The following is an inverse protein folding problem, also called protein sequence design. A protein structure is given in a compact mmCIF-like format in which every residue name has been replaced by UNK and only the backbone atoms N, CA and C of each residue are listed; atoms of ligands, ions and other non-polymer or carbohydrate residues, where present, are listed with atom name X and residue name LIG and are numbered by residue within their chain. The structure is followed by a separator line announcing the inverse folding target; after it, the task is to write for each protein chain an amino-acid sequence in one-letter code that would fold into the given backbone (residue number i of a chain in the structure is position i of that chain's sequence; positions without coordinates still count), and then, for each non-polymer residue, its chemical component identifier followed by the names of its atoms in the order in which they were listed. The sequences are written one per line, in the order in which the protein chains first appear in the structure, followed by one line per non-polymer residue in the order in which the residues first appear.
data_IF_178408023803
#
_entry.id   IF_178408023803
#
_cell.length_a   1.000
_cell.length_b   1.000
_cell.length_c   1.000
_cell.angle_alpha   90.00
_cell.angle_beta   90.00
_cell.angle_gamma   90.00
#
_symmetry.space_group_name_H-M   'P 1'
#
loop_
_entity.id
_entity.type
_entity.pdbx_description
1 polymer ?
#
# COMPACT_ATOMS: atom_id res chain seq x y z
N UNK A 1 23.18 3.52 -15.96
CA UNK A 1 21.59 3.60 -16.16
C UNK A 1 20.89 3.08 -14.93
N UNK A 2 20.95 3.68 -13.92
CA UNK A 2 20.03 2.77 -12.91
C UNK A 2 19.11 3.56 -12.40
N UNK A 3 17.41 3.12 -12.64
CA UNK A 3 16.59 4.46 -12.63
C UNK A 3 15.61 4.39 -11.26
N UNK A 4 16.37 5.61 -10.26
CA UNK A 4 16.08 5.93 -9.18
C UNK A 4 14.87 6.75 -9.32
N UNK A 5 13.80 5.85 -10.05
CA UNK A 5 12.55 6.70 -10.27
C UNK A 5 11.83 6.04 -9.49
N UNK A 6 11.40 6.36 -8.10
CA UNK A 6 9.91 6.47 -7.60
C UNK A 6 8.14 6.35 -8.79
N UNK A 7 7.26 6.03 -8.28
CA UNK A 7 6.22 6.19 -9.09
C UNK A 7 5.11 6.68 -7.92
N UNK A 8 4.23 7.37 -8.29
CA UNK A 8 2.88 8.10 -8.14
C UNK A 8 1.72 7.69 -9.25
N UNK A 9 1.15 7.21 -8.80
CA UNK A 9 -0.33 6.94 -9.36
C UNK A 9 -1.65 6.87 -8.59
N UNK A 10 -2.75 7.57 -9.47
CA UNK A 10 -4.09 7.71 -8.65
C UNK A 10 -4.99 7.34 -9.28
N UNK A 11 -5.71 6.39 -8.93
CA UNK A 11 -7.51 5.36 -9.10
C UNK A 11 -8.58 6.31 -8.61
N UNK A 12 -9.49 6.81 -9.01
CA UNK A 12 -10.23 7.30 -8.84
C UNK A 12 -11.48 6.69 -8.50
N UNK A 13 -12.27 6.39 -7.03
CA UNK A 13 -13.60 5.52 -7.22
C UNK A 13 -14.39 5.85 -8.22
N UNK A 14 -15.27 5.21 -8.37
CA UNK A 14 -16.58 5.12 -9.49
C UNK A 14 -17.60 5.53 -9.01
N UNK A 15 -17.66 5.85 -7.66
CA UNK A 15 -18.63 5.80 -6.51
C UNK A 15 -19.11 7.19 -6.10
N UNK A 16 -17.75 8.07 -6.00
CA UNK A 16 -17.01 9.05 -4.67
C UNK A 16 -16.72 9.62 -5.29
N UNK A 17 -16.36 10.52 -4.34
CA UNK A 17 -14.64 11.61 -4.94
C UNK A 17 -13.68 11.18 -4.32
N UNK A 18 -13.66 9.99 -3.52
CA UNK A 18 -12.60 9.40 -2.84
C UNK A 18 -11.47 8.38 -4.17
N UNK A 19 -10.55 8.40 -3.55
CA UNK A 19 -8.94 7.70 -4.69
C UNK A 19 -8.38 6.68 -3.78
N UNK A 20 -7.52 6.21 -4.72
CA UNK A 20 -6.58 5.52 -4.18
C UNK A 20 -5.00 5.83 -4.76
N UNK A 21 -4.24 6.34 -4.10
CA UNK A 21 -3.06 6.66 -4.20
C UNK A 21 -1.94 5.69 -4.06
N UNK A 22 -1.27 4.94 -4.98
CA UNK A 22 -0.45 4.09 -4.92
C UNK A 22 1.48 5.08 -5.28
N UNK A 23 2.22 5.21 -4.21
CA UNK A 23 3.61 5.53 -4.33
C UNK A 23 4.52 4.81 -4.14
N UNK A 24 5.56 4.51 -4.48
CA UNK A 24 6.79 4.01 -4.32
C UNK A 24 7.79 5.36 -4.43
N UNK A 25 8.68 5.61 -3.43
CA UNK A 25 9.50 7.08 -3.46
C UNK A 25 10.65 6.47 -3.34
N UNK A 26 11.27 5.17 -4.75
CA UNK A 26 12.68 4.11 -4.90
C UNK A 26 13.12 3.60 -3.52
N UNK A 27 12.35 3.62 -2.12
CA UNK A 27 12.61 3.17 -1.20
C UNK A 27 11.53 2.07 -0.63
N UNK A 28 10.60 2.54 -0.46
CA UNK A 28 9.18 2.25 0.40
C UNK A 28 7.71 2.10 -0.93
N UNK A 29 7.28 1.17 -1.31
CA UNK A 29 6.10 1.50 -1.67
C UNK A 29 4.58 1.07 -0.48
N UNK A 30 3.41 2.50 -0.86
CA UNK A 30 2.67 2.36 -0.12
C UNK A 30 1.60 2.63 -0.86
N UNK A 31 0.03 2.09 -0.44
CA UNK A 31 -1.57 2.66 -0.95
C UNK A 31 -2.18 3.40 0.30
N UNK A 32 -2.87 4.62 -0.31
CA UNK A 32 -3.65 5.18 0.53
C UNK A 32 -4.71 5.55 0.02
N UNK A 33 -5.64 4.88 0.36
CA UNK A 33 -7.16 5.61 0.81
C UNK A 33 -7.45 7.09 0.89
N UNK A 34 -7.80 7.95 -0.21
CA UNK A 34 -8.33 9.14 0.56
C UNK A 34 -9.97 9.25 -0.01
N UNK A 35 -10.38 9.76 1.26
CA UNK A 35 -11.87 9.80 1.65
C UNK A 35 -12.28 11.22 0.57
N UNK A 36 -13.70 11.31 0.61
CA UNK A 36 -14.26 11.92 -0.38
C UNK A 36 -13.31 14.05 0.29
N UNK A 37 -13.40 14.17 1.09
CA UNK A 37 -12.53 15.24 1.83
C UNK A 37 -11.57 15.50 1.97
N UNK A 38 -10.44 14.26 0.71
CA UNK A 38 -9.42 14.29 0.36
C UNK A 38 -8.20 14.14 1.93
N UNK A 39 -8.52 13.46 3.13
CA UNK A 39 -8.18 13.24 3.83
C UNK A 39 -7.62 11.23 3.73
N UNK A 40 -6.44 11.01 4.06
CA UNK A 40 -5.97 9.89 3.97
C UNK A 40 -6.99 9.13 5.30
N UNK A 41 -7.90 7.88 5.02
CA UNK A 41 -9.05 6.79 5.74
C UNK A 41 -8.50 5.48 6.02
N UNK A 42 -7.36 5.11 4.91
CA UNK A 42 -7.03 3.97 4.71
C UNK A 42 -5.51 4.03 3.99
N UNK A 43 -4.49 3.11 5.06
CA UNK A 43 -3.06 3.39 4.67
C UNK A 43 -2.50 1.49 4.50
N UNK A 44 -1.47 1.30 3.43
CA UNK A 44 -1.04 -0.09 3.89
C UNK A 44 0.26 0.02 3.08
N UNK A 45 1.34 -0.27 3.79
CA UNK A 45 2.25 -1.12 3.25
C UNK A 45 2.40 -2.17 2.29
N UNK A 46 3.16 -1.97 0.84
CA UNK A 46 3.01 -2.81 -0.39
C UNK A 46 4.22 -3.32 -0.50
N UNK A 47 5.00 -2.98 -0.52
CA UNK A 47 6.83 -3.91 -0.85
C UNK A 47 8.01 -2.96 -0.27
N UNK A 48 9.31 -3.54 0.47
CA UNK A 48 10.01 -2.69 0.04
C UNK A 48 10.79 -2.81 -0.77
N UNK A 49 12.03 -1.74 -1.54
CA UNK A 49 12.54 -1.42 -2.27
C UNK A 49 14.32 -1.69 -2.05
N UNK A 50 14.19 -1.06 -0.73
CA UNK A 50 15.57 -1.17 0.05
C UNK A 50 14.99 -2.31 0.45
N UNK A 51 16.74 -2.78 1.07
CA UNK A 51 17.42 -4.23 2.00
C UNK A 51 15.91 -4.19 2.99
N UNK A 52 15.26 -5.40 3.39
CA UNK A 52 14.95 -5.46 4.30
C UNK A 52 15.20 -5.25 5.67
N UNK A 53 14.66 -4.35 6.50
CA UNK A 53 15.24 -4.05 7.68
C UNK A 53 15.01 -5.20 8.78
N UNK A 54 15.88 -5.29 9.70
CA UNK A 54 16.06 -6.23 10.54
C UNK A 54 15.19 -5.88 11.85
N UNK A 55 15.15 -4.33 12.54
CA UNK A 55 15.16 -3.96 13.06
C UNK A 55 14.03 -3.22 12.47
N UNK A 56 12.83 -2.63 13.54
CA UNK A 56 11.80 -1.47 13.01
C UNK A 56 12.09 -0.30 13.01
N UNK A 57 12.03 0.54 11.95
CA UNK A 57 12.48 1.85 11.52
C UNK A 57 11.86 3.19 12.10
N UNK A 58 10.92 2.96 12.78
CA UNK A 58 9.56 3.91 13.63
C UNK A 58 9.74 4.79 14.96
N UNK A 59 11.02 3.87 14.96
CA UNK A 59 11.65 5.23 16.15
C UNK A 59 12.00 6.28 16.16
N UNK A 60 12.19 6.66 14.92
CA UNK A 60 12.54 8.32 14.13
C UNK A 60 11.76 8.52 12.96
N UNK A 61 10.74 9.29 13.03
CA UNK A 61 9.91 9.93 12.29
C UNK A 61 10.64 10.53 10.78
N UNK A 62 11.96 10.44 11.19
CA UNK A 62 12.91 11.24 10.11
C UNK A 62 12.96 10.48 8.24
N UNK A 63 12.24 9.13 8.83
CA UNK A 63 12.82 7.65 8.32
C UNK A 63 11.41 7.07 7.57
N UNK A 64 9.97 8.38 7.84
CA UNK A 64 8.73 8.29 7.10
C UNK A 64 9.07 8.65 5.79
N UNK A 65 8.30 7.46 4.67
CA UNK A 65 7.91 6.45 4.74
C UNK A 65 8.49 4.89 5.35
N UNK A 66 7.87 4.32 6.58
CA UNK A 66 8.56 2.91 7.15
C UNK A 66 8.63 1.87 5.62
N UNK A 67 10.18 1.17 5.92
CA UNK A 67 10.12 0.01 5.22
C UNK A 67 8.97 -1.36 6.24
N UNK A 68 8.78 -2.06 5.64
CA UNK A 68 8.40 -3.33 6.99
C UNK A 68 9.64 -4.59 6.92
N UNK A 69 9.83 -4.31 8.43
CA UNK A 69 10.93 -4.97 8.86
C UNK A 69 10.71 -6.97 8.47
N UNK A 70 11.48 -7.42 8.63
CA UNK A 70 12.13 -9.07 8.27
C UNK A 70 10.94 -9.70 8.67
N UNK A 71 10.82 -9.66 9.98
CA UNK A 71 9.38 -10.68 10.31
C UNK A 71 8.50 -10.56 10.18
N UNK A 72 8.07 -9.46 9.59
CA UNK A 72 6.80 -9.30 8.61
C UNK A 72 6.37 -8.84 7.43
N UNK A 73 7.76 -8.99 6.50
CA UNK A 73 7.70 -9.10 5.10
C UNK A 73 8.29 -10.22 4.38
N UNK A 74 7.55 -10.48 3.40
CA UNK A 74 7.65 -11.06 2.33
C UNK A 74 8.47 -10.63 1.37
N UNK A 75 9.83 -11.31 0.63
CA UNK A 75 10.35 -10.49 -0.64
C UNK A 75 9.19 -10.54 -2.13
N UNK A 76 9.17 -9.48 -2.55
CA UNK A 76 8.42 -9.73 -3.54
C UNK A 76 9.14 -8.87 -4.99
N UNK A 77 8.65 -9.03 -5.79
CA UNK A 77 9.03 -8.06 -7.18
C UNK A 77 8.38 -6.68 -7.00
N UNK A 78 9.08 -5.46 -6.96
CA UNK A 78 8.74 -4.20 -7.27
C UNK A 78 7.93 -3.97 -8.64
N UNK A 79 7.10 -3.55 -8.74
CA UNK A 79 5.88 -2.98 -9.62
C UNK A 79 6.11 -2.08 -10.53
N UNK A 80 5.62 -1.70 -11.76
CA UNK A 80 5.70 -0.67 -12.00
C UNK A 80 4.25 0.21 -11.82
N UNK A 81 4.03 1.85 -12.13
CA UNK A 81 2.79 2.07 -12.23
C UNK A 81 1.71 1.50 -12.72
N UNK A 82 1.98 1.21 -13.79
CA UNK A 82 1.13 0.42 -15.15
C UNK A 82 0.83 -1.11 -14.79
N UNK A 83 1.92 -1.51 -13.87
CA UNK A 83 1.48 -2.97 -13.59
C UNK A 83 0.37 -3.35 -12.25
N UNK A 84 -0.51 -1.91 -11.45
CA UNK A 84 -1.35 -1.73 -10.71
C UNK A 84 -2.87 -1.65 -11.36
N UNK A 85 -3.87 -2.02 -11.00
CA UNK A 85 -4.97 -1.49 -10.82
C UNK A 85 -6.33 -1.72 -9.84
N UNK A 86 -7.23 -1.35 -9.84
CA UNK A 86 -8.09 -0.97 -8.71
C UNK A 86 -9.54 -1.36 -9.12
N UNK A 87 -9.60 -2.83 -8.13
CA UNK A 87 -11.29 -2.91 -8.14
C UNK A 87 -11.91 -2.20 -6.68
N UNK A 88 -13.06 -1.61 -7.14
CA UNK A 88 -13.58 -0.64 -6.27
C UNK A 88 -15.19 -1.85 -5.89
N UNK A 89 -15.53 -1.89 -4.67
CA UNK A 89 -16.44 -2.42 -4.00
C UNK A 89 -17.48 -1.26 -3.21
N UNK A 90 -18.40 -1.61 -3.07
CA UNK A 90 -18.95 -0.56 -2.02
C UNK A 90 -19.83 -2.19 -0.93
N UNK A 91 -19.06 -2.41 0.08
CA UNK A 91 -19.34 -3.25 1.09
C UNK A 91 -20.12 -2.84 2.26
N UNK A 92 -22.15 -3.13 2.26
CA UNK A 92 -22.17 -2.55 3.07
C UNK A 92 -22.32 -0.91 3.93
N UNK A 93 -21.96 -0.10 3.16
CA UNK A 93 -21.68 1.42 2.81
C UNK A 93 -19.90 1.28 3.21
N UNK A 94 -19.62 0.30 3.49
CA UNK A 94 -17.88 0.82 2.87
C UNK A 94 -16.98 0.26 2.06
N UNK A 95 -16.79 1.87 1.78
CA UNK A 95 -15.42 1.50 0.61
C UNK A 95 -14.55 0.87 0.92
N UNK A 96 -14.25 -0.05 -0.15
CA UNK A 96 -13.44 -1.07 -0.53
C UNK A 96 -12.45 -0.97 -1.70
N UNK A 97 -11.41 -0.99 -1.63
CA UNK A 97 -10.51 -0.81 -3.05
C UNK A 97 -9.77 -1.84 -2.73
N UNK A 98 -9.63 -3.07 -4.18
CA UNK A 98 -8.81 -4.29 -4.17
C UNK A 98 -7.74 -3.87 -5.17
N UNK A 99 -6.61 -3.84 -4.73
CA UNK A 99 -5.60 -3.50 -5.53
C UNK A 99 -4.52 -5.00 -5.95
N UNK A 100 -5.01 -4.86 -7.40
CA UNK A 100 -4.43 -5.76 -8.23
C UNK A 100 -2.88 -5.33 -8.52
N UNK A 101 -1.89 -6.50 -8.49
CA UNK A 101 -0.49 -6.18 -9.50
C UNK A 101 -0.31 -7.38 -10.17
N UNK A 102 -0.52 -6.54 -11.94
CA UNK A 102 -0.19 -7.99 -13.12
C UNK A 102 -1.29 -9.04 -12.81
N UNK A 103 -2.64 -8.18 -12.74
CA UNK A 103 -3.77 -9.85 -11.97
C UNK A 103 -4.17 -10.59 -10.92
N UNK A 104 -2.65 -10.30 -10.02
CA UNK A 104 -2.33 -10.85 -8.64
C UNK A 104 -3.31 -10.06 -7.51
N UNK A 105 -4.18 -10.40 -7.17
CA UNK A 105 -4.73 -9.53 -5.83
C UNK A 105 -3.71 -9.56 -4.48
N UNK A 106 -3.12 -8.20 -4.83
CA UNK A 106 -1.96 -7.76 -4.57
C UNK A 106 -2.02 -7.17 -2.58
N UNK A 107 -2.98 -6.50 -2.48
CA UNK A 107 -3.53 -5.81 -1.24
C UNK A 107 -4.68 -5.20 -1.37
N UNK A 108 -5.73 -4.93 -0.13
CA UNK A 108 -7.08 -4.24 0.14
C UNK A 108 -6.71 -3.23 0.65
N UNK A 109 -7.19 -2.17 0.53
CA UNK A 109 -7.61 -0.85 1.29
C UNK A 109 -9.00 -1.15 1.92
N UNK A 110 -9.50 -0.76 3.02
CA UNK A 110 -11.33 -0.68 3.51
C UNK A 110 -10.95 0.99 3.76
N UNK A 111 -12.13 1.65 4.28
CA UNK A 111 -12.34 3.02 4.92
C UNK A 111 -12.29 2.97 6.48
N UNK A 112 -11.63 3.28 6.84
CA UNK A 112 -11.30 3.34 8.08
C UNK A 112 -10.88 2.40 8.77
N UNK A 113 -10.04 1.48 7.84
CA UNK A 113 -9.18 0.49 8.53
C UNK A 113 -7.37 1.08 8.62
N UNK A 114 -6.56 1.44 9.46
CA UNK A 114 -5.39 1.23 9.19
C UNK A 114 -4.54 0.72 10.35
N UNK A 115 -3.65 0.04 9.53
CA UNK A 115 -3.55 -0.57 8.35
C UNK A 115 -4.47 -1.15 7.17
N UNK A 116 -4.44 -1.75 6.16
CA UNK A 116 -4.56 -2.23 5.28
C UNK A 116 -4.30 -3.51 5.53
N UNK A 117 -4.40 -4.12 4.20
CA UNK A 117 -3.89 -5.63 4.05
C UNK A 117 -2.81 -5.97 2.57
N UNK A 118 -1.67 -6.44 2.80
CA UNK A 118 -1.21 -6.88 1.94
C UNK A 118 -0.40 -8.40 1.63
N UNK A 119 -0.42 -8.92 0.66
CA UNK A 119 0.11 -9.84 0.19
C UNK A 119 1.46 -10.14 0.21
N UNK A 120 2.41 -9.49 0.53
CA UNK A 120 3.73 -9.40 1.05
C UNK A 120 4.14 -9.57 3.02
N UNK A 121 2.58 -9.55 3.15
CA UNK A 121 2.65 -9.53 4.79
C UNK A 121 2.89 -10.72 5.08
N UNK A 122 3.49 -11.22 5.78
CA UNK A 122 4.40 -12.13 6.25
C UNK A 122 3.40 -12.58 7.76
N UNK A 123 2.96 -11.69 8.15
CA UNK A 123 2.12 -12.05 9.56
C UNK A 123 1.81 -10.25 9.64
N UNK A 124 0.33 -10.43 10.46
CA UNK A 124 -0.28 -8.89 11.24
C UNK A 124 0.43 -7.78 11.92
N UNK A 125 1.04 -6.81 11.53
CA UNK A 125 2.09 -6.11 12.06
C UNK A 125 1.24 -4.47 11.51
N UNK A 126 2.01 -3.42 12.78
CA UNK A 126 1.50 -2.14 12.24
C UNK A 126 1.31 -1.26 11.14
N UNK A 127 2.33 -1.81 9.89
CA UNK A 127 2.38 -1.28 8.28
C UNK A 127 1.09 -2.02 7.54
N UNK A 128 1.22 -3.06 7.42
CA UNK A 128 0.06 -4.23 7.11
C UNK A 128 -0.44 -5.47 7.78
N UNK A 129 -1.46 -5.63 7.39
CA UNK A 129 -2.08 -7.25 8.14
C UNK A 129 -2.21 -7.84 6.67
N UNK A 130 -2.25 -9.19 7.01
CA UNK A 130 -2.29 -10.12 6.38
C UNK A 130 -3.37 -10.47 4.95
N UNK A 131 -3.34 -10.45 4.19
CA UNK A 131 -3.89 -10.21 3.47
C UNK A 131 -4.60 -12.21 2.95
N UNK A 132 -5.48 -12.52 2.99
CA UNK A 132 -5.73 -13.78 3.12
C UNK A 132 -7.21 -14.06 1.58
#
# INVERSE_FOLDING_TARGET
MNGKGGFVVKFASPFDESAVIIEDDGRVAYAYMLGGDGQICSDVWLYNRCPTPVEPEWHDPANLPFANPAPFANEGSPGSACDFFVEWNDAEGVLVAKILLRDDYFARLEAGAKPGWSSLAAKDGPLAQVLR
#
